data_IF_538882595845
#
_entry.id   IF_538882595845
#
_cell.length_a   1.000
_cell.length_b   1.000
_cell.length_c   1.000
_cell.angle_alpha   90.00
_cell.angle_beta   90.00
_cell.angle_gamma   90.00
#
_symmetry.space_group_name_H-M   'P 1'
#
loop_
_entity.id
_entity.type
_entity.pdbx_description
1 polymer ?
#
# COMPACT_ATOMS: atom_id res chain seq x y z
N UNK A 1 -6.83 21.68 14.73
CA UNK A 1 -6.30 21.74 13.57
C UNK A 1 -6.78 20.09 12.91
N UNK A 2 -7.35 19.88 12.01
CA UNK A 2 -8.07 18.72 11.25
C UNK A 2 -6.38 17.81 10.68
N UNK A 3 -6.72 16.86 11.52
CA UNK A 3 -5.70 16.02 11.41
C UNK A 3 -5.66 15.44 9.38
N UNK A 4 -4.94 15.89 9.05
CA UNK A 4 -4.62 16.09 7.67
C UNK A 4 -4.85 14.50 7.23
N UNK A 5 -5.50 13.92 6.02
CA UNK A 5 -5.59 12.50 6.15
C UNK A 5 -4.29 12.32 4.76
N UNK A 6 -3.84 11.11 5.42
CA UNK A 6 -2.39 10.43 4.80
C UNK A 6 -2.92 10.05 3.07
N UNK A 7 -2.28 10.45 2.40
CA UNK A 7 -1.81 9.33 0.95
C UNK A 7 -0.83 9.16 0.78
N UNK A 8 -0.73 7.50 -0.24
CA UNK A 8 -0.05 6.66 -0.47
C UNK A 8 0.20 6.98 -2.26
N UNK A 9 1.10 8.53 -2.84
CA UNK A 9 1.12 8.70 -3.92
C UNK A 9 2.02 7.54 -4.70
N UNK A 10 1.54 7.43 -6.14
CA UNK A 10 2.00 6.81 -7.20
C UNK A 10 2.92 5.36 -6.53
N UNK A 11 1.69 4.28 -5.91
CA UNK A 11 1.51 2.97 -6.05
C UNK A 11 1.18 2.18 -7.24
N UNK A 12 2.37 1.38 -7.85
CA UNK A 12 2.39 0.75 -8.74
C UNK A 12 1.01 -0.34 -9.07
N UNK A 13 0.24 -0.37 -10.28
CA UNK A 13 -0.91 -1.44 -10.40
C UNK A 13 -0.54 -2.39 -10.06
N UNK A 14 0.34 -3.26 -10.77
CA UNK A 14 0.90 -4.32 -10.18
C UNK A 14 0.74 -4.93 -8.44
N UNK A 15 0.79 -3.82 -7.73
CA UNK A 15 0.23 -4.17 -5.74
C UNK A 15 -0.61 -3.86 -5.50
N UNK A 16 -1.81 -3.92 -6.59
CA UNK A 16 -3.22 -3.99 -6.44
C UNK A 16 -4.04 -4.93 -7.16
N UNK A 17 -4.51 -5.19 -6.33
CA UNK A 17 -5.10 -6.72 -6.59
C UNK A 17 -6.92 -6.20 -6.56
N UNK A 18 -7.98 -5.81 -7.66
CA UNK A 18 -9.11 -5.88 -7.65
C UNK A 18 -9.68 -6.97 -7.20
N UNK A 19 -10.93 -7.01 -6.42
CA UNK A 19 -11.45 -8.67 -5.95
C UNK A 19 -12.98 -7.82 -5.76
N UNK A 20 -13.57 -8.75 -6.05
CA UNK A 20 -15.40 -8.38 -6.07
C UNK A 20 -15.82 -9.60 -5.41
N UNK A 21 -17.08 -8.94 -4.42
CA UNK A 21 -17.17 -9.95 -3.26
C UNK A 21 -18.51 -10.61 -4.03
N UNK A 22 -18.96 -11.46 -2.52
CA UNK A 22 -20.40 -12.19 -3.32
C UNK A 22 -21.64 -11.18 -3.29
N UNK A 23 -21.73 -10.44 -2.61
CA UNK A 23 -22.54 -8.92 -3.26
C UNK A 23 -22.54 -8.23 -3.62
N UNK A 24 -21.18 -8.43 -4.77
CA UNK A 24 -21.10 -7.79 -6.21
C UNK A 24 -20.37 -6.29 -6.44
N UNK A 25 -20.00 -5.85 -4.83
CA UNK A 25 -19.32 -4.68 -4.12
C UNK A 25 -17.52 -4.75 -4.52
N UNK A 26 -16.66 -4.37 -5.13
CA UNK A 26 -15.81 -4.56 -5.72
C UNK A 26 -14.53 -3.72 -4.53
N UNK A 27 -13.62 -4.53 -4.32
CA UNK A 27 -12.49 -3.68 -3.25
C UNK A 27 -11.20 -4.10 -4.19
N UNK A 28 -10.04 -3.11 -3.55
CA UNK A 28 -9.22 -3.22 -3.72
C UNK A 28 -8.02 -3.84 -2.76
N UNK A 29 -7.10 -4.93 -2.79
CA UNK A 29 -6.24 -4.94 -1.79
C UNK A 29 -5.07 -5.06 -2.27
N UNK A 30 -3.88 -3.95 -1.30
CA UNK A 30 -3.26 -3.54 -1.52
C UNK A 30 -1.77 -4.62 -0.92
N UNK A 31 -0.83 -4.69 -1.82
CA UNK A 31 0.29 -5.27 -1.13
C UNK A 31 1.28 -4.26 -0.49
N UNK A 32 1.64 -4.26 0.60
CA UNK A 32 2.58 -3.45 1.52
C UNK A 32 3.55 -4.25 1.66
N UNK A 33 5.35 -4.27 1.74
CA UNK A 33 5.89 -4.78 2.30
C UNK A 33 6.21 -4.23 3.64
N UNK A 34 6.26 -5.75 4.49
CA UNK A 34 5.88 -5.62 5.75
C UNK A 34 7.34 -7.04 6.20
N UNK A 35 7.88 -6.31 7.22
CA UNK A 35 8.93 -7.50 7.81
C UNK A 35 8.08 -8.42 8.52
N UNK A 36 7.86 -8.62 9.17
CA UNK A 36 6.71 -9.31 9.91
C UNK A 36 5.92 -10.55 9.15
N UNK A 37 5.67 -10.50 8.05
CA UNK A 37 4.72 -11.07 6.85
C UNK A 37 6.21 -12.38 6.32
N UNK A 38 5.98 -13.52 6.57
CA UNK A 38 7.01 -14.10 6.11
C UNK A 38 7.02 -14.25 4.38
N UNK A 39 6.45 -13.85 3.40
CA UNK A 39 6.60 -13.68 2.41
C UNK A 39 6.84 -12.35 1.96
N UNK A 40 6.96 -11.29 2.66
CA UNK A 40 7.75 -10.00 2.92
C UNK A 40 6.53 -8.99 2.51
N UNK A 41 5.30 -9.48 2.35
CA UNK A 41 4.59 -8.69 2.00
C UNK A 41 3.65 -8.70 3.19
N UNK A 42 2.75 -7.92 3.52
CA UNK A 42 1.23 -7.63 3.94
C UNK A 42 0.34 -6.85 3.13
N UNK A 43 -0.92 -7.40 3.07
CA UNK A 43 -2.09 -6.85 2.53
C UNK A 43 -3.15 -6.49 3.21
N UNK A 44 -3.32 -5.30 2.41
CA UNK A 44 -5.03 -4.71 2.94
C UNK A 44 -5.97 -4.06 2.04
N UNK A 45 -7.46 -4.35 2.93
CA UNK A 45 -8.21 -3.74 1.80
C UNK A 45 -8.68 -2.43 1.83
N UNK A 46 -9.09 -1.49 1.04
CA UNK A 46 -9.39 -0.49 0.62
C UNK A 46 -10.94 -0.65 -0.49
N UNK A 47 -11.08 0.64 -0.19
CA UNK A 47 -13.15 0.78 -1.17
C UNK A 47 -12.07 1.52 -2.52
N UNK A 48 -12.68 0.96 -3.21
CA UNK A 48 -12.49 1.44 -4.78
C UNK A 48 -12.79 3.40 -4.74
N UNK A 49 -13.06 4.10 -3.84
CA UNK A 49 -13.38 5.10 -3.87
C UNK A 49 -12.35 5.69 -3.00
N UNK A 50 -11.22 5.36 -2.79
CA UNK A 50 -9.71 5.30 -1.87
C UNK A 50 -8.98 5.25 -2.99
N UNK A 51 -9.24 4.41 -4.09
CA UNK A 51 -8.33 4.15 -5.50
C UNK A 51 -8.08 5.57 -6.51
N UNK A 52 -7.47 6.60 -6.50
CA UNK A 52 -7.34 7.89 -6.99
C UNK A 52 -6.30 7.63 -8.40
N UNK A 53 -6.53 8.48 -9.16
CA UNK A 53 -5.51 8.26 -10.44
C UNK A 53 -4.04 8.66 -9.72
N UNK A 54 -2.88 8.57 -9.85
CA UNK A 54 -1.53 9.06 -9.55
C UNK A 54 -1.87 10.50 -10.84
N UNK A 55 -1.69 11.54 -9.98
CA UNK A 55 -1.20 12.67 -10.59
C UNK A 55 0.08 13.43 -10.59
N UNK A 56 0.83 14.21 -11.68
CA UNK A 56 1.86 14.92 -11.22
C UNK A 56 1.32 16.26 -11.06
N UNK A 57 2.36 17.42 -10.36
CA UNK A 57 1.97 18.45 -10.06
C UNK A 57 1.16 19.10 -11.22
N UNK A 58 1.21 19.32 -12.66
CA UNK A 58 0.90 19.75 -13.12
C UNK A 58 -0.61 19.19 -13.77
N UNK A 59 -1.44 18.01 -12.63
CA UNK A 59 -2.39 17.25 -12.96
C UNK A 59 -2.30 15.85 -14.27
N UNK A 60 -1.59 16.20 -15.09
CA UNK A 60 -1.25 14.86 -15.79
C UNK A 60 -1.21 13.20 -15.28
N UNK A 61 -1.99 12.66 -15.32
CA UNK A 61 -1.90 11.27 -14.94
C UNK A 61 -0.49 10.41 -15.20
N UNK A 62 -0.51 9.55 -14.32
CA UNK A 62 0.72 8.75 -14.57
C UNK A 62 0.00 6.76 -14.49
N UNK A 63 0.34 6.97 -15.86
CA UNK A 63 -0.10 5.72 -16.07
C UNK A 63 0.70 4.85 -15.71
N UNK A 64 -0.08 3.14 -15.23
CA UNK A 64 0.88 2.53 -14.23
C UNK A 64 0.98 2.31 -12.86
N UNK A 65 0.23 3.87 -12.44
CA UNK A 65 -0.11 4.50 -11.04
C UNK A 65 -0.91 4.88 -10.61
N UNK A 66 -1.34 4.32 -8.94
CA UNK A 66 -2.31 4.90 -8.38
C UNK A 66 -1.95 5.61 -7.70
N UNK A 67 -2.96 6.60 -6.55
CA UNK A 67 -3.21 6.91 -5.49
C UNK A 67 -3.86 6.86 -4.87
N UNK A 68 -3.73 6.24 -2.72
CA UNK A 68 -4.20 5.47 -2.34
C UNK A 68 -4.66 6.47 -1.04
N UNK A 69 -6.01 7.08 -0.85
CA UNK A 69 -6.33 7.32 0.48
C UNK A 69 -6.75 6.77 1.69
N UNK A 70 -5.92 6.71 2.58
CA UNK A 70 -5.58 5.98 4.01
C UNK A 70 -6.44 6.51 4.77
N UNK A 71 -6.60 7.88 5.37
CA UNK A 71 -7.44 8.32 6.20
C UNK A 71 -6.52 9.11 7.20
N UNK A 72 -7.24 9.49 8.08
CA UNK A 72 -6.47 10.22 9.34
C UNK A 72 -5.45 9.05 10.13
N UNK A 73 -4.13 9.61 10.45
CA UNK A 73 -3.11 8.84 10.69
C UNK A 73 -3.59 8.37 12.05
N UNK A 74 -4.13 8.25 12.78
CA UNK A 74 -4.71 7.58 14.38
C UNK A 74 -5.62 6.76 13.71
N UNK A 75 -6.66 6.37 13.10
CA UNK A 75 -7.24 5.62 12.21
C UNK A 75 -6.61 4.15 11.95
N UNK A 76 -6.90 2.97 13.15
CA UNK A 76 -6.34 1.74 12.84
C UNK A 76 -7.31 1.09 11.83
N UNK A 77 -5.96 0.35 10.83
CA UNK A 77 -6.21 -0.80 10.26
C UNK A 77 -6.08 -2.50 9.93
N UNK A 78 -6.57 -2.96 9.44
CA UNK A 78 -6.22 -4.61 9.48
C UNK A 78 -5.17 -4.68 8.05
N UNK A 79 -4.05 -5.36 8.53
CA UNK A 79 -3.03 -5.89 7.69
C UNK A 79 -3.20 -7.64 7.81
N UNK A 80 -3.40 -7.67 6.82
CA UNK A 80 -3.25 -9.78 6.54
C UNK A 80 -1.90 -9.46 6.16
N UNK A 81 -0.80 -10.30 7.24
CA UNK A 81 -0.02 -10.68 6.89
C UNK A 81 0.60 -12.31 6.81
N UNK A 82 1.33 -13.01 5.76
CA UNK A 82 1.61 -14.15 5.93
C UNK A 82 2.12 -14.77 7.18
N UNK A 83 1.84 -16.43 7.55
CA UNK A 83 2.26 -16.78 8.74
C UNK A 83 3.39 -17.79 8.32
N UNK A 84 3.35 -18.36 7.09
CA UNK A 84 4.30 -18.76 6.33
C UNK A 84 4.81 -18.46 5.19
N UNK A 85 6.45 -18.95 4.56
CA UNK A 85 6.97 -18.78 3.54
C UNK A 85 6.19 -18.95 2.13
N UNK A 86 4.80 -19.68 2.28
CA UNK A 86 4.28 -20.43 1.06
C UNK A 86 3.32 -19.37 0.87
N UNK A 87 2.66 -18.59 1.68
CA UNK A 87 1.63 -17.65 1.40
C UNK A 87 0.25 -18.26 1.76
N UNK A 88 0.52 -19.04 2.48
CA UNK A 88 -0.99 -20.24 2.03
C UNK A 88 -1.41 -20.35 3.84
N UNK A 89 -1.02 -19.16 4.54
CA UNK A 89 -1.85 -19.01 6.30
C UNK A 89 -1.36 -17.61 6.47
N UNK A 90 -2.16 -16.94 6.80
CA UNK A 90 -2.18 -15.54 7.34
C UNK A 90 -2.58 -15.33 8.48
N UNK A 91 -2.47 -14.33 9.12
CA UNK A 91 -3.07 -13.88 10.05
C UNK A 91 -3.30 -11.83 10.04
N UNK A 92 -4.37 -11.17 10.83
CA UNK A 92 -4.39 -9.86 10.56
C UNK A 92 -3.75 -9.26 11.93
N UNK A 93 -2.87 -8.32 11.54
CA UNK A 93 -2.19 -7.38 12.61
C UNK A 93 -3.05 -5.93 12.34
N UNK A 94 -3.20 -5.42 13.74
CA UNK A 94 -3.94 -4.21 13.29
C UNK A 94 -2.70 -3.00 13.62
N UNK A 95 -2.43 -2.49 12.88
CA UNK A 95 -1.50 -0.95 12.72
C UNK A 95 -2.71 0.32 12.62
N UNK A 96 -1.63 0.98 12.86
CA UNK A 96 -2.53 2.92 12.80
C UNK A 96 -2.09 2.95 11.09
N UNK A 97 -2.66 3.61 10.15
CA UNK A 97 -2.30 4.36 8.82
C UNK A 97 -1.02 5.27 9.05
N UNK A 98 -0.55 6.21 10.09
CA UNK A 98 0.82 6.61 10.12
C UNK A 98 1.89 5.64 9.88
N UNK A 99 1.60 4.03 10.70
CA UNK A 99 2.45 3.00 10.44
C UNK A 99 2.37 2.40 8.71
N UNK A 100 1.06 2.45 8.53
CA UNK A 100 0.93 1.62 7.12
C UNK A 100 1.96 2.99 5.99
N UNK A 101 1.80 3.94 6.54
CA UNK A 101 2.52 5.30 5.23
C UNK A 101 4.46 4.67 6.02
N UNK A 102 4.87 4.59 7.14
CA UNK A 102 5.85 4.42 7.19
C UNK A 102 6.62 3.22 6.75
N UNK A 103 5.79 2.39 6.56
CA UNK A 103 7.01 1.39 6.21
C UNK A 103 7.08 1.84 4.77
N UNK A 104 5.53 2.35 3.37
CA UNK A 104 5.71 2.52 2.26
C UNK A 104 7.03 3.51 1.87
N UNK A 105 6.83 4.70 3.29
CA UNK A 105 8.05 5.23 2.73
C UNK A 105 9.48 4.82 3.09
N UNK A 106 9.68 3.96 4.40
CA UNK A 106 10.47 3.01 4.35
C UNK A 106 11.36 1.79 2.82
N UNK A 107 10.27 1.39 2.27
CA UNK A 107 10.07 0.50 1.37
C UNK A 107 10.81 1.44 0.10
N UNK A 108 10.25 2.70 0.00
CA UNK A 108 11.02 3.31 -1.66
C UNK A 108 12.26 4.30 -0.84
N UNK A 109 12.66 4.36 0.71
CA UNK A 109 13.84 4.78 0.62
C UNK A 109 15.25 3.60 0.20
N UNK A 110 14.44 2.40 0.81
CA UNK A 110 14.99 1.08 0.62
C UNK A 110 15.37 0.92 -1.06
N UNK A 111 14.68 1.10 -1.65
CA UNK A 111 14.30 0.90 -2.81
C UNK A 111 15.34 2.13 -4.20
N UNK A 112 15.51 3.16 -3.24
CA UNK A 112 16.19 4.53 -3.95
C UNK A 112 17.74 4.04 -3.78
N UNK A 113 17.48 3.79 -2.02
CA UNK A 113 19.18 3.37 -2.12
C UNK A 113 20.30 2.15 -2.96
N UNK A 114 18.79 1.63 -3.06
CA UNK A 114 19.37 0.55 -3.88
C UNK A 114 19.70 0.46 -5.67
N UNK A 115 18.99 1.99 -6.03
CA UNK A 115 18.37 2.31 -7.28
C UNK A 115 19.99 3.31 -7.80
N UNK A 116 20.47 3.92 -6.79
CA UNK A 116 21.52 4.46 -6.61
C UNK A 116 23.00 3.90 -6.41
N UNK A 117 22.51 2.34 -5.93
CA UNK A 117 23.81 2.00 -5.73
C UNK A 117 23.61 1.22 -7.65
N UNK A 118 22.54 0.88 -7.90
CA UNK A 118 22.76 0.17 -9.39
C UNK A 118 23.51 1.18 -10.58
N UNK A 119 23.09 2.20 -10.24
CA UNK A 119 23.25 3.20 -11.69
C UNK A 119 24.68 4.08 -11.68
N UNK A 120 25.80 3.49 -10.34
CA UNK A 120 27.41 3.46 -10.04
C UNK A 120 27.81 2.49 -10.57
N UNK A 121 27.67 1.39 -11.36
CA UNK A 121 28.25 0.43 -11.57
C UNK A 121 28.43 0.42 -13.38
#
# INVERSE_FOLDING_TARGET
>A
MAAKNLFINFVHEALIHVNTRQDGKQFANISVPCQESKTGYASFAINMGQLLPATKRDGSEVAGYKSILLGKPEQTKKLSVATNKKGTSWKDITVTVQEIADMFNSAREAYRAQSTASAAE
#
